data_IF_138585828312
#
_entry.id   IF_138585828312
#
_cell.length_a   1.000
_cell.length_b   1.000
_cell.length_c   1.000
_cell.angle_alpha   90.00
_cell.angle_beta   90.00
_cell.angle_gamma   90.00
#
_symmetry.space_group_name_H-M   'P 1'
#
loop_
_entity.id
_entity.type
_entity.pdbx_description
1 polymer ?
#
# COMPACT_ATOMS: atom_id res chain seq x y z
N UNK A 1 -31.73 32.74 16.24
CA UNK A 1 -32.88 32.39 15.89
C UNK A 1 -34.04 32.18 17.10
N UNK A 2 -34.70 32.91 16.86
CA UNK A 2 -35.73 32.87 18.36
C UNK A 2 -36.78 31.75 18.21
N UNK A 3 -37.11 30.89 19.41
CA UNK A 3 -38.22 29.75 19.27
C UNK A 3 -39.33 30.19 18.90
N UNK A 4 -39.73 29.47 18.21
CA UNK A 4 -41.38 29.99 17.31
C UNK A 4 -42.31 29.15 17.41
N UNK A 5 -42.83 28.54 18.46
CA UNK A 5 -43.90 27.80 18.16
C UNK A 5 -43.28 26.32 18.08
N UNK A 6 -44.35 25.51 17.90
CA UNK A 6 -44.14 24.11 17.58
C UNK A 6 -45.07 23.40 15.98
N UNK A 7 -44.44 22.49 15.41
CA UNK A 7 -44.98 22.15 14.59
C UNK A 7 -46.29 21.34 15.50
N UNK A 8 -47.28 20.96 14.08
CA UNK A 8 -48.61 19.93 14.38
C UNK A 8 -47.71 18.56 15.18
N UNK A 9 -46.46 17.98 14.73
CA UNK A 9 -45.92 17.20 15.30
C UNK A 9 -45.12 17.59 16.55
N UNK A 10 -45.12 18.57 17.05
CA UNK A 10 -44.67 18.73 18.11
C UNK A 10 -42.84 19.12 18.43
N UNK A 11 -42.64 19.36 16.91
CA UNK A 11 -41.29 19.74 16.87
C UNK A 11 -41.04 21.14 16.90
N UNK A 12 -39.93 21.86 17.94
CA UNK A 12 -39.68 22.59 17.81
C UNK A 12 -39.20 23.49 16.30
N UNK A 13 -40.19 24.69 16.29
CA UNK A 13 -39.77 25.73 15.38
C UNK A 13 -38.98 27.08 16.04
N UNK A 14 -38.16 27.56 14.85
CA UNK A 14 -37.40 28.50 15.30
C UNK A 14 -37.34 29.63 13.69
N UNK A 15 -37.03 30.90 14.41
CA UNK A 15 -37.72 32.05 13.33
C UNK A 15 -36.32 32.79 13.51
N UNK A 16 -36.27 33.18 12.46
CA UNK A 16 -34.75 34.27 12.00
C UNK A 16 -35.64 35.73 12.58
N UNK A 17 -35.27 36.85 13.58
CA UNK A 17 -35.62 38.05 13.39
C UNK A 17 -35.37 38.62 12.62
N UNK A 18 -34.29 38.95 11.98
CA UNK A 18 -34.01 39.77 10.95
C UNK A 18 -34.87 39.44 9.73
N UNK A 19 -34.67 38.15 9.08
CA UNK A 19 -35.50 37.47 7.69
C UNK A 19 -36.15 36.97 7.82
N UNK A 20 -37.33 36.88 9.19
CA UNK A 20 -38.44 36.26 9.54
C UNK A 20 -38.84 34.94 9.17
N UNK A 21 -37.55 34.14 8.55
CA UNK A 21 -37.22 32.57 8.15
C UNK A 21 -37.72 31.83 9.22
N UNK A 22 -39.32 31.06 8.99
CA UNK A 22 -39.08 30.03 10.22
C UNK A 22 -38.61 28.39 9.50
N UNK A 23 -37.92 27.89 10.51
CA UNK A 23 -37.37 26.36 10.76
C UNK A 23 -37.36 25.58 11.28
N UNK A 24 -37.14 24.54 10.73
CA UNK A 24 -36.78 23.06 12.21
C UNK A 24 -35.51 22.62 11.67
N UNK A 25 -34.61 23.59 11.91
CA UNK A 25 -33.22 23.58 11.29
C UNK A 25 -32.44 22.55 12.67
N UNK A 26 -32.35 22.26 14.04
CA UNK A 26 -32.23 21.33 14.68
C UNK A 26 -32.51 19.96 14.34
N UNK A 27 -33.86 19.69 13.41
CA UNK A 27 -33.98 18.33 13.21
C UNK A 27 -33.61 17.96 11.91
N UNK A 28 -33.08 19.00 11.20
CA UNK A 28 -32.21 18.61 9.86
C UNK A 28 -30.87 18.14 9.96
N UNK A 29 -30.45 18.76 11.07
CA UNK A 29 -28.89 18.68 11.71
C UNK A 29 -28.63 17.59 12.03
N UNK A 30 -29.73 17.11 12.91
CA UNK A 30 -29.54 15.46 14.01
C UNK A 30 -30.00 14.33 12.68
N UNK A 31 -31.41 14.45 11.80
CA UNK A 31 -31.38 14.01 10.62
C UNK A 31 -29.75 13.87 9.84
N UNK A 32 -29.24 14.72 9.40
CA UNK A 32 -27.85 14.79 8.35
C UNK A 32 -27.23 13.66 9.34
N UNK A 33 -26.78 14.11 10.57
CA UNK A 33 -25.57 13.69 11.39
C UNK A 33 -26.07 12.02 11.69
N UNK A 34 -27.48 11.87 11.68
CA UNK A 34 -27.75 10.12 12.11
C UNK A 34 -27.59 9.56 10.58
N UNK A 35 -27.73 10.05 9.28
CA UNK A 35 -27.70 9.86 7.71
C UNK A 35 -26.18 9.43 7.50
N UNK A 36 -25.19 10.03 8.11
CA UNK A 36 -23.61 10.38 8.33
C UNK A 36 -23.06 8.64 8.73
N UNK A 37 -24.04 8.71 10.11
CA UNK A 37 -23.27 7.65 11.12
C UNK A 37 -23.93 6.30 10.52
N UNK A 38 -25.03 6.50 9.78
CA UNK A 38 -25.91 5.24 8.96
C UNK A 38 -25.24 4.93 7.96
N UNK A 39 -24.46 6.01 6.90
CA UNK A 39 -23.58 5.71 5.88
C UNK A 39 -21.95 5.23 6.24
N UNK A 40 -21.34 5.69 7.27
CA UNK A 40 -20.28 5.31 8.13
C UNK A 40 -19.70 4.38 8.26
N UNK A 41 -21.32 3.92 9.41
CA UNK A 41 -21.37 2.66 10.07
C UNK A 41 -21.53 1.32 8.79
N UNK A 42 -22.37 1.60 7.48
CA UNK A 42 -22.22 0.83 6.84
C UNK A 42 -21.18 0.49 5.52
N UNK A 43 -20.27 1.85 5.38
CA UNK A 43 -18.84 2.28 4.68
C UNK A 43 -17.99 1.19 5.16
N UNK A 44 -17.84 1.28 6.71
CA UNK A 44 -16.79 1.14 7.74
C UNK A 44 -16.92 -0.63 7.84
N UNK A 45 -18.50 -0.87 7.67
CA UNK A 45 -19.00 -2.24 8.38
C UNK A 45 -18.47 -3.41 7.27
N UNK A 46 -18.83 -5.20 8.00
CA UNK A 46 -18.71 -5.69 6.70
C UNK A 46 -19.86 -5.89 5.73
N UNK A 47 -20.69 -5.28 5.91
CA UNK A 47 -21.82 -5.42 4.77
C UNK A 47 -21.71 -4.61 3.56
N UNK A 48 -21.84 -5.98 2.56
CA UNK A 48 -21.65 -5.21 1.31
C UNK A 48 -22.69 -4.57 0.67
N UNK A 49 -22.69 -3.61 -0.49
CA UNK A 49 -23.70 -3.26 -0.81
C UNK A 49 -24.96 -4.41 -1.33
N UNK A 50 -24.73 -5.68 -1.84
CA UNK A 50 -25.45 -6.27 -2.17
C UNK A 50 -26.34 -6.94 -0.81
N UNK A 51 -25.77 -6.92 0.44
CA UNK A 51 -26.37 -7.13 1.74
C UNK A 51 -27.00 -6.07 2.27
N UNK A 52 -26.67 -4.83 1.80
CA UNK A 52 -27.88 -3.70 2.00
C UNK A 52 -28.79 -3.97 0.63
N UNK A 53 -28.32 -4.09 0.04
CA UNK A 53 -29.54 -4.17 -1.12
C UNK A 53 -30.83 -5.11 -0.68
N UNK A 54 -30.71 -6.35 -0.83
CA UNK A 54 -31.31 -7.46 -0.49
C UNK A 54 -31.31 -7.63 0.91
N UNK A 55 -31.89 -6.71 1.96
CA UNK A 55 -32.73 -6.25 2.80
C UNK A 55 -34.03 -5.09 2.87
N UNK A 56 -34.55 -5.34 1.11
CA UNK A 56 -35.17 -4.45 0.71
C UNK A 56 -35.71 -3.00 0.59
N UNK A 57 -35.36 -2.42 1.06
CA UNK A 57 -35.05 -0.94 1.22
C UNK A 57 -33.74 0.03 0.46
N UNK A 58 -32.89 -0.71 0.20
CA UNK A 58 -31.94 -0.12 -0.71
C UNK A 58 -32.25 1.15 -2.00
N UNK A 59 -33.07 1.23 -2.65
CA UNK A 59 -32.85 2.33 -2.73
C UNK A 59 -33.51 3.33 -2.04
N UNK A 60 -34.28 3.48 -1.23
CA UNK A 60 -34.21 4.35 -0.08
C UNK A 60 -33.00 4.54 0.49
N UNK A 61 -32.30 3.60 0.72
CA UNK A 61 -30.70 3.91 1.23
C UNK A 61 -30.07 4.95 0.65
N UNK A 62 -30.13 4.10 -0.84
CA UNK A 62 -29.10 5.01 -1.51
C UNK A 62 -29.44 6.51 -1.92
N UNK A 63 -30.24 6.57 -1.94
CA UNK A 63 -31.30 8.01 -2.10
C UNK A 63 -31.15 8.91 -0.81
N UNK A 64 -31.06 8.16 0.29
CA UNK A 64 -31.15 9.09 1.71
C UNK A 64 -29.27 9.43 1.80
N UNK A 65 -28.37 8.49 1.58
CA UNK A 65 -27.06 8.51 1.44
C UNK A 65 -26.33 9.39 0.33
N UNK A 66 -26.91 9.40 -0.41
CA UNK A 66 -26.36 10.23 -1.62
C UNK A 66 -25.76 11.33 -1.72
N UNK A 67 -25.93 12.12 -0.43
CA UNK A 67 -25.59 13.12 -0.15
C UNK A 67 -24.11 13.00 0.45
N UNK A 68 -23.65 12.32 1.02
CA UNK A 68 -22.24 11.51 1.84
C UNK A 68 -21.26 11.66 0.79
N UNK A 69 -21.75 10.99 -0.46
CA UNK A 69 -20.82 11.00 -1.70
C UNK A 69 -19.93 12.31 -1.97
N UNK A 70 -20.85 13.65 -1.73
CA UNK A 70 -20.01 14.39 -1.57
C UNK A 70 -19.72 15.07 -0.85
N UNK A 71 -19.17 14.44 -0.12
CA UNK A 71 -18.71 14.78 1.38
C UNK A 71 -16.90 14.71 0.94
N UNK A 72 -16.52 16.25 0.83
CA UNK A 72 -14.69 15.71 0.60
C UNK A 72 -14.02 15.54 2.32
N UNK A 73 -13.59 14.38 2.37
CA UNK A 73 -12.78 14.44 3.14
C UNK A 73 -11.79 15.30 3.58
N UNK A 74 -10.97 15.64 4.44
CA UNK A 74 -9.91 16.77 4.51
C UNK A 74 -8.98 16.05 5.38
N UNK A 75 -7.89 16.07 4.95
CA UNK A 75 -7.00 15.60 6.12
C UNK A 75 -6.27 16.96 6.33
N UNK A 76 -6.10 17.40 7.82
CA UNK A 76 -4.71 18.07 7.83
C UNK A 76 -3.71 17.77 7.43
N UNK A 77 -2.67 18.62 7.01
CA UNK A 77 -1.55 18.55 6.93
C UNK A 77 -0.77 17.97 8.01
N UNK A 78 -0.17 16.72 8.37
CA UNK A 78 0.59 16.26 9.37
C UNK A 78 1.34 17.43 10.04
N UNK A 79 1.52 18.12 11.22
CA UNK A 79 2.39 19.04 11.71
C UNK A 79 3.95 18.57 11.68
N UNK A 80 4.12 17.38 12.52
CA UNK A 80 5.03 16.80 12.77
C UNK A 80 5.61 15.50 11.89
N UNK A 81 6.74 15.86 11.55
CA UNK A 81 7.24 14.25 10.90
C UNK A 81 7.02 13.59 11.84
N UNK A 82 6.72 12.56 11.02
CA UNK A 82 6.57 10.93 11.34
C UNK A 82 7.65 9.62 11.08
N UNK A 83 7.97 9.07 11.81
CA UNK A 83 9.22 8.02 12.14
C UNK A 83 8.83 6.66 10.92
N UNK A 84 7.81 6.65 10.43
CA UNK A 84 7.73 5.45 9.33
C UNK A 84 6.48 5.91 8.52
N UNK A 85 6.72 5.72 7.23
CA UNK A 85 5.66 6.08 6.16
C UNK A 85 5.25 4.97 5.82
N UNK A 86 3.96 4.46 5.40
CA UNK A 86 3.64 3.18 4.43
C UNK A 86 3.17 3.91 3.34
N UNK A 87 3.47 3.68 1.90
CA UNK A 87 2.93 3.94 0.92
C UNK A 87 2.05 2.96 -0.12
N UNK A 88 1.20 3.01 -0.43
CA UNK A 88 1.12 1.99 -1.74
C UNK A 88 -0.37 2.73 -2.45
N UNK A 89 -0.46 1.91 -3.51
CA UNK A 89 -1.30 2.55 -4.47
C UNK A 89 -2.66 1.23 -4.89
N UNK A 90 -3.82 1.68 -4.64
CA UNK A 90 -5.35 0.87 -5.09
C UNK A 90 -5.43 0.98 -6.06
N UNK A 91 -6.00 0.77 -7.67
CA UNK A 91 -6.70 -0.17 -8.40
C UNK A 91 -8.16 0.30 -8.20
N UNK A 92 -8.87 1.43 -8.37
CA UNK A 92 -10.31 0.84 -7.94
C UNK A 92 -10.80 0.68 -8.86
N UNK A 93 -10.04 0.47 -10.40
CA UNK A 93 -11.04 -0.14 -11.76
C UNK A 93 -11.01 1.30 -12.68
N UNK A 94 -11.38 1.10 -13.82
CA UNK A 94 -11.47 1.99 -14.69
C UNK A 94 -10.75 3.40 -15.47
N UNK A 95 -9.13 2.46 -15.23
CA UNK A 95 -8.22 3.72 -15.06
C UNK A 95 -7.35 4.43 -13.74
N UNK A 96 -8.25 4.16 -12.68
CA UNK A 96 -8.30 5.30 -11.33
C UNK A 96 -7.41 4.30 -10.57
N UNK A 97 -6.50 5.09 -9.63
CA UNK A 97 -5.67 4.62 -9.01
C UNK A 97 -5.84 5.94 -7.60
N UNK A 98 -5.55 5.12 -6.70
CA UNK A 98 -5.92 5.98 -5.28
C UNK A 98 -4.19 5.49 -4.74
N UNK A 99 -3.22 6.34 -4.76
CA UNK A 99 -2.39 5.68 -3.61
C UNK A 99 -2.53 6.49 -2.16
N UNK A 100 -2.42 5.68 -1.10
CA UNK A 100 -2.85 5.98 0.67
C UNK A 100 -1.05 6.22 0.73
N UNK A 101 -1.27 7.41 1.65
CA UNK A 101 0.39 7.35 2.53
C UNK A 101 -0.22 7.31 4.27
N UNK A 102 -0.18 5.91 4.95
CA UNK A 102 0.24 6.48 6.23
C UNK A 102 0.76 6.18 7.54
N UNK A 103 0.84 6.73 8.31
CA UNK A 103 1.87 6.29 9.66
C UNK A 103 1.66 5.14 9.77
N UNK A 104 3.20 4.43 9.64
CA UNK A 104 3.36 3.20 9.74
C UNK A 104 3.70 2.60 11.48
N UNK A 105 3.22 3.67 12.27
CA UNK A 105 3.63 2.93 13.38
C UNK A 105 1.75 3.33 14.05
N UNK A 106 1.34 4.46 13.66
CA UNK A 106 -0.31 4.57 14.47
C UNK A 106 -1.41 4.01 13.08
N UNK A 107 -1.01 4.00 12.29
CA UNK A 107 -2.09 3.51 10.83
C UNK A 107 -2.98 4.96 10.29
N UNK A 108 -2.58 5.82 11.04
CA UNK A 108 -3.17 7.33 10.87
C UNK A 108 -2.75 7.27 9.08
N UNK A 109 -4.00 7.96 8.72
CA UNK A 109 -3.75 8.16 6.95
C UNK A 109 -3.21 9.65 6.89
N UNK A 110 -1.81 9.91 6.31
CA UNK A 110 -1.59 11.19 6.68
C UNK A 110 -1.81 11.66 5.00
N UNK A 111 -1.69 11.72 4.05
CA UNK A 111 -2.47 11.97 2.93
C UNK A 111 -2.53 10.81 1.65
N UNK A 112 -3.47 11.41 0.38
CA UNK A 112 -3.38 10.36 -0.52
C UNK A 112 -3.28 11.36 -1.93
N UNK A 113 -3.21 10.54 -3.24
CA UNK A 113 -3.17 10.88 -4.29
C UNK A 113 -4.17 10.37 -5.39
N UNK A 114 -5.02 11.07 -5.93
CA UNK A 114 -5.47 10.42 -6.93
C UNK A 114 -4.02 10.12 -8.41
N UNK A 115 -4.45 9.15 -9.09
CA UNK A 115 -3.78 9.36 -10.30
C UNK A 115 -4.53 8.44 -11.39
N UNK A 116 -3.96 8.12 -12.52
CA UNK A 116 -4.55 7.18 -13.44
C UNK A 116 -3.74 6.06 -13.57
N UNK A 117 -2.58 5.84 -13.15
CA UNK A 117 -1.61 4.85 -12.29
C UNK A 117 -0.56 5.17 -12.00
N UNK A 118 -0.05 4.34 -10.97
CA UNK A 118 0.88 4.02 -10.15
C UNK A 118 2.54 4.49 -11.26
N UNK A 119 3.05 6.34 -10.59
CA UNK A 119 3.75 6.53 -11.32
C UNK A 119 5.11 7.54 -10.59
N UNK A 120 6.29 7.14 -11.17
CA UNK A 120 7.28 8.61 -10.21
C UNK A 120 6.31 9.76 -9.84
N UNK A 121 5.56 10.42 -10.91
CA UNK A 121 5.30 11.67 -10.65
C UNK A 121 3.94 12.17 -10.10
N UNK A 122 3.37 10.41 -9.63
CA UNK A 122 2.31 10.49 -8.93
C UNK A 122 2.36 10.28 -7.13
N UNK A 123 3.30 9.67 -7.20
CA UNK A 123 4.24 9.78 -5.79
C UNK A 123 4.70 10.53 -5.09
N UNK A 124 5.45 11.51 -6.10
CA UNK A 124 6.10 12.35 -6.17
C UNK A 124 5.31 13.99 -5.73
N UNK A 125 3.99 14.10 -5.92
CA UNK A 125 2.81 15.07 -5.73
C UNK A 125 2.69 14.24 -4.38
N UNK A 126 2.52 13.04 -4.03
CA UNK A 126 2.13 13.29 -2.59
C UNK A 126 2.99 13.41 -1.67
N UNK A 127 4.07 12.45 -1.70
CA UNK A 127 5.34 13.02 -1.37
C UNK A 127 5.84 14.45 -0.86
N UNK A 128 6.10 15.04 -1.77
CA UNK A 128 5.91 16.58 -1.58
C UNK A 128 5.31 17.41 -1.06
N UNK A 129 4.00 17.15 -0.31
CA UNK A 129 3.14 17.83 0.77
C UNK A 129 3.77 16.92 2.19
N UNK A 130 3.97 16.15 2.49
CA UNK A 130 4.61 15.16 3.52
C UNK A 130 5.84 15.69 4.11
N UNK A 131 5.75 15.64 5.20
CA UNK A 131 7.33 15.69 6.06
C UNK A 131 8.16 14.46 5.37
N UNK A 132 9.23 14.74 5.25
CA UNK A 132 10.80 13.38 4.97
C UNK A 132 10.58 12.76 6.18
N UNK A 133 10.04 11.18 6.51
CA UNK A 133 9.65 10.30 7.09
C UNK A 133 11.54 9.59 7.61
N UNK A 134 11.61 9.38 8.69
CA UNK A 134 13.09 8.47 8.70
C UNK A 134 13.16 7.06 7.56
N UNK A 135 11.83 6.18 7.44
CA UNK A 135 11.89 5.33 6.68
C UNK A 135 10.62 5.24 6.08
N UNK A 136 10.63 5.37 5.18
CA UNK A 136 9.74 4.73 3.54
C UNK A 136 10.07 3.29 3.89
N UNK A 137 8.54 2.64 4.09
CA UNK A 137 8.36 1.24 4.19
C UNK A 137 7.41 0.90 2.53
N UNK A 138 7.80 0.01 1.74
CA UNK A 138 6.74 0.60 0.13
C UNK A 138 7.09 -1.27 -0.42
N UNK A 139 6.19 -1.78 -1.11
CA UNK A 139 6.32 -3.20 -2.36
C UNK A 139 7.80 -3.23 -2.53
N UNK A 140 7.92 -1.58 -3.45
CA UNK A 140 9.14 -1.56 -3.87
C UNK A 140 8.87 -1.21 -5.64
N UNK A 141 7.70 -0.91 -5.66
CA UNK A 141 7.75 -0.11 -7.07
C UNK A 141 8.63 0.88 -7.48
N UNK A 142 9.46 0.73 -8.58
CA UNK A 142 9.84 1.79 -8.89
C UNK A 142 9.93 3.36 -8.67
N UNK A 143 8.84 3.43 -9.33
CA UNK A 143 8.22 4.87 -9.17
C UNK A 143 8.01 5.41 -7.84
N UNK A 144 7.83 4.42 -6.97
CA UNK A 144 7.43 5.29 -5.41
C UNK A 144 9.16 4.88 -4.52
N UNK A 145 9.96 4.47 -4.83
CA UNK A 145 11.36 4.21 -4.57
C UNK A 145 12.06 5.82 -4.91
N UNK A 146 12.04 5.75 -6.42
CA UNK A 146 12.55 7.19 -6.96
C UNK A 146 12.08 8.37 -6.54
N UNK A 147 10.95 8.10 -5.94
CA UNK A 147 10.26 9.33 -5.80
C UNK A 147 10.16 9.95 -4.50
N UNK A 148 10.46 8.88 -3.72
CA UNK A 148 11.16 9.25 -2.11
C UNK A 148 12.60 9.39 -2.37
N UNK A 149 13.69 8.94 -3.52
CA UNK A 149 15.12 9.48 -3.33
C UNK A 149 15.01 10.77 -3.70
N UNK A 150 13.85 11.49 -4.17
CA UNK A 150 13.77 12.77 -5.08
C UNK A 150 13.43 13.83 -4.11
N UNK A 151 12.08 13.75 -3.16
CA UNK A 151 11.42 13.85 -2.58
C UNK A 151 12.19 14.22 -0.82
N UNK A 152 12.48 12.97 -0.41
CA UNK A 152 13.04 12.71 0.64
C UNK A 152 15.03 11.89 0.70
N UNK A 153 15.29 12.44 0.44
CA UNK A 153 17.37 12.41 -0.32
C UNK A 153 17.43 10.91 1.20
N UNK A 154 17.07 11.58 2.87
CA UNK A 154 17.66 11.02 3.75
C UNK A 154 16.72 9.97 4.31
N UNK A 155 15.46 9.79 3.56
CA UNK A 155 14.90 8.59 3.84
C UNK A 155 14.90 7.20 3.63
N UNK A 156 15.24 6.47 4.39
CA UNK A 156 15.65 5.12 4.29
C UNK A 156 14.46 3.84 3.89
N UNK A 157 14.69 3.40 2.67
CA UNK A 157 13.89 2.41 2.00
C UNK A 157 13.80 1.24 2.82
N UNK A 158 12.80 0.62 3.21
CA UNK A 158 12.60 -0.42 3.57
C UNK A 158 11.54 -1.46 2.68
N UNK A 159 11.93 -2.70 1.99
CA UNK A 159 10.91 -3.43 1.54
C UNK A 159 10.23 -4.40 2.22
N UNK A 160 9.03 -4.30 1.82
CA UNK A 160 8.32 -5.04 2.29
C UNK A 160 8.18 -6.54 2.11
N UNK A 161 8.66 -7.32 3.00
CA UNK A 161 9.19 -8.66 3.04
C UNK A 161 8.31 -9.75 2.33
N UNK A 162 7.16 -9.58 3.02
CA UNK A 162 6.25 -10.18 2.19
C UNK A 162 6.23 -10.18 0.09
N UNK A 163 5.85 -8.54 -0.08
CA UNK A 163 5.93 -8.77 -1.59
C UNK A 163 7.26 -8.99 -2.14
N UNK A 164 8.44 -8.76 -1.12
CA UNK A 164 9.90 -9.88 -1.68
C UNK A 164 9.55 -10.81 -2.41
N UNK A 165 9.15 -11.55 -1.02
CA UNK A 165 8.97 -13.14 -1.02
C UNK A 165 7.91 -13.63 -2.39
N UNK A 166 6.85 -12.53 -2.20
CA UNK A 166 5.78 -13.06 -3.49
C UNK A 166 6.68 -12.88 -4.87
N UNK A 167 7.38 -12.12 -5.16
CA UNK A 167 8.03 -12.05 -6.11
C UNK A 167 9.13 -12.72 -6.68
N UNK A 168 9.55 -13.23 -6.02
CA UNK A 168 11.08 -14.43 -5.82
C UNK A 168 9.87 -15.70 -5.83
N UNK A 169 8.37 -16.10 -5.23
CA UNK A 169 7.90 -17.27 -5.35
C UNK A 169 7.48 -16.84 -7.20
N UNK A 170 7.10 -16.03 -7.40
CA UNK A 170 5.92 -15.53 -8.74
C UNK A 170 7.50 -16.06 -10.47
N UNK A 171 8.74 -15.43 -9.84
CA UNK A 171 9.77 -16.06 -10.26
C UNK A 171 10.31 -16.91 -10.50
N UNK A 172 10.39 -18.14 -9.67
CA UNK A 172 10.79 -19.16 -9.52
C UNK A 172 9.53 -20.55 -9.34
N UNK A 173 8.51 -20.45 -9.32
CA UNK A 173 7.05 -20.92 -8.95
C UNK A 173 7.20 -21.32 -8.12
N UNK A 174 6.36 -21.40 -7.12
CA UNK A 174 5.65 -22.37 -5.61
C UNK A 174 6.35 -23.64 -5.48
N UNK A 175 6.87 -23.92 -6.74
CA UNK A 175 7.33 -25.82 -6.27
C UNK A 175 8.56 -25.80 -7.53
N UNK A 176 9.71 -25.12 -7.08
CA UNK A 176 10.76 -25.01 -8.44
C UNK A 176 11.47 -26.24 -8.46
N UNK A 177 11.98 -26.87 -9.94
CA UNK A 177 12.33 -28.18 -10.29
C UNK A 177 13.79 -27.88 -9.49
N UNK A 178 14.22 -27.27 -10.02
CA UNK A 178 15.89 -26.69 -10.02
C UNK A 178 16.15 -26.94 -8.78
N UNK A 179 16.91 -27.49 -8.42
CA UNK A 179 17.74 -27.59 -6.90
C UNK A 179 17.96 -25.94 -6.59
N UNK A 180 19.02 -25.49 -7.13
CA UNK A 180 19.24 -23.80 -6.70
C UNK A 180 17.78 -22.87 -6.73
N UNK A 181 17.18 -22.97 -7.68
CA UNK A 181 15.56 -22.70 -7.47
C UNK A 181 14.94 -23.07 -6.25
N UNK A 182 15.25 -23.89 -5.41
CA UNK A 182 14.25 -24.63 -4.46
C UNK A 182 15.30 -23.96 -3.21
N UNK A 183 16.46 -23.75 -3.37
CA UNK A 183 17.15 -23.43 -2.19
C UNK A 183 17.51 -22.14 -2.31
N UNK A 184 16.92 -21.04 -3.27
CA UNK A 184 17.08 -19.67 -3.33
C UNK A 184 15.26 -19.10 -2.92
N UNK A 185 14.26 -20.12 -3.08
CA UNK A 185 13.33 -19.73 -2.15
C UNK A 185 13.09 -20.08 -1.30
N UNK A 186 14.03 -20.98 -0.02
CA UNK A 186 13.74 -20.93 1.14
C UNK A 186 14.46 -20.33 1.90
N UNK A 187 15.64 -19.51 0.78
CA UNK A 187 16.61 -17.96 1.89
C UNK A 187 15.05 -17.09 1.74
N UNK A 188 14.39 -16.51 0.71
CA UNK A 188 13.63 -15.71 0.40
C UNK A 188 12.39 -16.27 1.31
N UNK A 189 11.95 -17.27 1.69
CA UNK A 189 10.50 -18.10 2.74
C UNK A 189 11.50 -17.79 3.89
N UNK A 190 13.02 -17.40 4.54
CA UNK A 190 13.15 -17.08 5.53
C UNK A 190 13.53 -15.41 5.75
N UNK A 191 13.02 -14.61 4.98
CA UNK A 191 13.24 -13.06 5.04
C UNK A 191 12.36 -12.52 6.64
N UNK A 192 10.85 -12.95 6.36
CA UNK A 192 9.77 -12.75 7.50
C UNK A 192 10.60 -13.06 8.58
N UNK A 193 11.24 -14.36 8.96
CA UNK A 193 11.82 -14.36 10.30
C UNK A 193 12.89 -14.32 10.30
N UNK A 194 13.47 -13.37 10.49
CA UNK A 194 14.78 -12.00 10.48
C UNK A 194 14.12 -11.38 11.56
N UNK A 195 15.00 -11.60 12.53
CA UNK A 195 14.68 -10.68 13.92
C UNK A 195 15.52 -9.85 14.35
N UNK A 196 16.99 -10.05 14.31
CA UNK A 196 17.88 -9.81 14.86
C UNK A 196 18.82 -9.50 13.48
N UNK A 197 20.02 -8.41 13.75
CA UNK A 197 20.97 -7.77 13.41
C UNK A 197 22.24 -9.44 12.67
N UNK A 198 22.47 -10.26 13.75
CA UNK A 198 23.03 -10.96 13.56
C UNK A 198 22.72 -12.08 12.80
N UNK A 199 20.74 -12.15 12.65
CA UNK A 199 20.33 -13.17 11.65
C UNK A 199 19.80 -12.31 10.26
N UNK A 200 20.13 -11.46 10.56
CA UNK A 200 20.67 -10.49 8.76
C UNK A 200 21.75 -10.90 8.24
N UNK A 201 23.34 -10.56 9.06
CA UNK A 201 24.20 -11.31 8.56
C UNK A 201 24.20 -12.73 8.25
N UNK A 202 23.72 -13.89 9.26
CA UNK A 202 23.75 -14.73 8.60
C UNK A 202 22.93 -15.07 7.30
N UNK A 203 21.77 -14.74 7.35
CA UNK A 203 20.93 -14.55 5.98
C UNK A 203 21.82 -14.23 4.49
N UNK A 204 22.41 -13.03 5.05
CA UNK A 204 23.31 -12.70 3.83
C UNK A 204 24.52 -13.39 3.42
N UNK A 205 25.63 -14.35 4.61
CA UNK A 205 26.19 -15.46 4.20
C UNK A 205 25.58 -16.13 3.81
N UNK A 206 24.65 -16.80 4.00
CA UNK A 206 23.70 -17.89 3.13
C UNK A 206 23.12 -17.51 1.49
N UNK A 207 23.20 -16.31 1.61
CA UNK A 207 22.73 -16.04 0.14
C UNK A 207 24.07 -15.94 -0.51
N UNK A 208 25.06 -15.47 -0.14
CA UNK A 208 26.39 -15.23 -1.15
C UNK A 208 27.03 -16.87 -0.73
N UNK A 209 26.89 -17.53 0.24
CA UNK A 209 27.39 -19.11 -0.37
C UNK A 209 26.41 -20.19 -1.59
N UNK A 210 25.20 -19.66 -1.43
CA UNK A 210 24.35 -19.47 -2.57
C UNK A 210 24.94 -19.40 -4.11
N UNK A 211 25.20 -17.91 -4.31
CA UNK A 211 25.97 -17.39 -5.49
C UNK A 211 27.30 -18.17 -5.73
N UNK A 212 28.11 -18.52 -5.05
CA UNK A 212 29.62 -19.45 -4.69
C UNK A 212 29.32 -20.63 -5.32
N UNK A 213 28.28 -21.65 -5.19
CA UNK A 213 27.91 -22.68 -6.02
C UNK A 213 27.36 -22.31 -6.85
N UNK A 214 26.08 -21.36 -7.34
CA UNK A 214 25.20 -21.70 -8.02
C UNK A 214 25.44 -20.27 -9.52
N UNK A 215 27.10 -19.97 -9.25
CA UNK A 215 27.09 -18.68 -10.06
C UNK A 215 27.55 -18.78 -11.25
N UNK A 216 28.33 -20.41 -11.80
CA UNK A 216 28.40 -20.61 -12.78
C UNK A 216 27.14 -21.27 -13.68
N UNK A 217 26.38 -22.01 -13.02
CA UNK A 217 25.28 -22.11 -13.51
C UNK A 217 23.92 -21.62 -13.72
N UNK A 218 24.10 -19.98 -12.93
CA UNK A 218 23.10 -19.04 -13.55
C UNK A 218 23.83 -17.94 -14.53
N UNK A 219 24.83 -18.51 -14.71
CA UNK A 219 26.08 -17.62 -15.43
C UNK A 219 25.90 -18.31 -17.29
N UNK A 220 24.96 -19.78 -17.37
CA UNK A 220 24.85 -20.43 -18.30
C UNK A 220 23.65 -19.27 -19.69
N UNK A 221 24.43 -19.83 -20.72
CA UNK A 221 23.62 -18.74 -22.00
C UNK A 221 23.69 -20.48 -23.13
N UNK A 222 22.11 -20.00 -23.50
CA UNK A 222 21.36 -20.52 -24.99
C UNK A 222 21.65 -19.83 -25.79
N UNK A 223 22.45 -20.54 -26.79
CA UNK A 223 22.28 -19.68 -28.26
C UNK A 223 21.37 -19.86 -29.15
N UNK A 224 21.01 -19.05 -30.02
CA UNK A 224 19.91 -19.42 -30.97
C UNK A 224 19.99 -20.08 -31.58
N UNK A 225 21.57 -20.57 -32.09
CA UNK A 225 21.81 -21.60 -33.22
C UNK A 225 20.91 -23.56 -32.48
N UNK A 226 21.73 -23.30 -30.93
CA UNK A 226 21.56 -24.37 -30.31
C UNK A 226 19.87 -24.54 -30.04
N UNK A 227 18.76 -23.98 -29.93
CA UNK A 227 17.71 -23.72 -29.69
C UNK A 227 16.91 -22.73 -30.72
N UNK A 228 17.07 -23.21 -32.22
CA UNK A 228 16.32 -22.72 -33.40
C UNK A 228 14.59 -22.23 -32.91
N UNK A 229 14.07 -23.35 -32.26
CA UNK A 229 12.53 -23.14 -32.18
C UNK A 229 11.96 -22.20 -31.25
N UNK A 230 13.15 -21.75 -30.61
CA UNK A 230 12.57 -20.65 -29.07
C UNK A 230 12.06 -19.57 -29.63
N UNK A 231 11.05 -19.19 -29.68
CA UNK A 231 10.48 -17.51 -29.65
C UNK A 231 11.78 -16.21 -29.70
N UNK A 232 12.83 -16.65 -28.66
CA UNK A 232 13.81 -15.83 -28.68
C UNK A 232 14.75 -15.94 -29.54
N UNK A 233 15.01 -17.08 -30.07
CA UNK A 233 15.87 -16.99 -31.12
C UNK A 233 16.07 -15.68 -32.48
N UNK A 234 14.58 -15.59 -32.54
CA UNK A 234 14.59 -14.99 -33.70
C UNK A 234 14.81 -13.40 -33.47
N UNK A 235 15.11 -13.01 -32.49
CA UNK A 235 15.18 -11.42 -31.79
C UNK A 235 16.76 -11.38 -30.79
N UNK A 236 17.76 -12.61 -30.31
CA UNK A 236 18.48 -12.41 -29.89
C UNK A 236 19.37 -13.19 -30.15
N UNK A 237 20.71 -13.08 -30.23
CA UNK A 237 21.89 -14.51 -30.84
C UNK A 237 21.76 -15.00 -29.46
N UNK A 238 21.82 -14.78 -27.83
CA UNK A 238 21.33 -16.06 -27.33
C UNK A 238 21.13 -15.29 -26.03
N UNK A 239 20.63 -15.59 -24.83
CA UNK A 239 20.00 -15.59 -23.87
C UNK A 239 20.65 -16.11 -22.74
N UNK A 240 19.72 -15.85 -21.28
CA UNK A 240 20.59 -16.65 -20.09
C UNK A 240 19.38 -18.06 -19.75
N UNK A 241 20.17 -19.11 -20.11
CA UNK A 241 19.60 -20.39 -19.38
C UNK A 241 18.54 -20.17 -18.68
N UNK A 242 19.25 -19.96 -17.44
CA UNK A 242 18.22 -19.91 -15.99
C UNK A 242 18.30 -17.99 -16.01
N UNK A 243 17.25 -17.41 -16.90
CA UNK A 243 17.05 -16.21 -16.73
C UNK A 243 16.20 -15.59 -15.31
N UNK A 244 15.47 -16.29 -15.02
CA UNK A 244 14.18 -15.95 -14.27
C UNK A 244 14.87 -16.20 -12.52
N UNK A 245 15.77 -17.22 -12.19
CA UNK A 245 17.09 -17.83 -11.15
C UNK A 245 17.37 -16.74 -11.04
N UNK A 246 18.60 -16.52 -12.24
CA UNK A 246 18.95 -14.95 -12.20
C UNK A 246 18.68 -13.99 -11.94
N UNK A 247 17.25 -13.39 -12.30
CA UNK A 247 16.74 -12.38 -12.05
C UNK A 247 15.93 -12.11 -10.59
N UNK A 248 16.08 -13.15 -10.22
CA UNK A 248 15.44 -13.27 -8.65
C UNK A 248 16.62 -13.50 -7.65
N UNK A 249 17.59 -13.84 -8.19
CA UNK A 249 19.04 -13.84 -6.96
C UNK A 249 19.23 -12.63 -7.15
N UNK A 250 19.52 -11.44 -8.43
CA UNK A 250 20.40 -10.78 -8.39
C UNK A 250 19.28 -9.63 -7.47
N UNK A 251 18.04 -9.67 -7.52
CA UNK A 251 17.04 -8.56 -7.21
C UNK A 251 17.42 -8.90 -5.40
N UNK A 252 17.75 -10.00 -4.53
CA UNK A 252 17.41 -9.83 -3.21
C UNK A 252 19.09 -9.56 -3.02
N UNK A 253 20.10 -10.12 -3.95
CA UNK A 253 21.97 -9.43 -3.78
C UNK A 253 21.15 -7.95 -3.85
N UNK A 254 21.24 -7.08 -4.63
CA UNK A 254 20.76 -5.98 -4.74
C UNK A 254 20.02 -5.70 -3.22
N UNK A 255 18.71 -5.78 -3.24
CA UNK A 255 17.88 -5.76 -1.95
C UNK A 255 18.96 -5.26 -0.89
N UNK A 256 19.75 -6.52 -0.68
CA UNK A 256 20.65 -6.78 0.60
C UNK A 256 21.67 -5.78 0.51
N UNK A 257 22.38 -5.56 -0.57
CA UNK A 257 23.81 -4.50 -0.55
C UNK A 257 23.15 -3.39 -0.44
N UNK A 258 21.71 -2.85 -1.30
CA UNK A 258 21.44 -1.33 -0.74
C UNK A 258 20.67 -1.38 0.58
N UNK A 259 20.50 -2.34 1.86
CA UNK A 259 20.06 -2.37 2.66
C UNK A 259 18.41 -2.30 3.26
N UNK A 260 18.30 -2.67 2.11
CA UNK A 260 16.43 -2.25 1.89
C UNK A 260 15.67 -3.60 2.68
N UNK A 261 16.16 -4.93 2.53
CA UNK A 261 15.75 -5.59 3.32
C UNK A 261 15.12 -5.67 4.84
N UNK A 262 16.51 -4.91 5.50
CA UNK A 262 16.25 -5.62 7.07
C UNK A 262 16.71 -3.95 7.86
N UNK A 263 15.99 -3.04 6.90
CA UNK A 263 16.82 -1.67 7.41
C UNK A 263 15.78 -1.30 9.25
N UNK A 264 14.74 -1.72 8.66
CA UNK A 264 13.83 -2.12 10.64
C UNK A 264 14.97 -2.86 11.39
N UNK A 265 15.97 -3.60 11.63
CA UNK A 265 17.62 -3.76 11.61
C UNK A 265 17.96 -2.86 12.65
N UNK A 266 18.32 -1.77 12.17
CA UNK A 266 19.39 -0.37 11.79
C UNK A 266 19.25 0.18 13.57
N UNK A 267 20.08 -0.22 14.34
CA UNK A 267 19.91 0.66 15.41
C UNK A 267 19.48 2.19 15.59
N UNK A 268 20.30 2.92 14.49
CA UNK A 268 19.47 4.58 14.75
C UNK A 268 18.53 4.33 14.23
N UNK A 269 17.39 3.79 13.53
CA UNK A 269 16.33 3.98 13.02
C UNK A 269 15.58 3.22 14.26
N UNK A 270 15.59 2.32 14.96
CA UNK A 270 15.03 1.82 16.30
C UNK A 270 15.04 2.96 17.11
N UNK A 271 15.98 3.97 17.43
CA UNK A 271 15.97 5.27 18.37
C UNK A 271 14.18 5.82 18.26
N UNK A 272 13.77 6.12 16.56
CA UNK A 272 12.59 6.38 16.31
C UNK A 272 11.55 5.38 16.71
N UNK A 273 11.72 4.38 17.32
CA UNK A 273 10.81 3.58 17.36
C UNK A 273 10.81 2.03 16.37
N UNK A 274 9.69 1.35 16.73
CA UNK A 274 9.85 0.01 16.10
C UNK A 274 9.26 0.76 14.42
N UNK A 275 10.40 -0.17 13.32
CA UNK A 275 10.02 -0.31 11.81
C UNK A 275 9.47 -1.35 11.60
N UNK A 276 8.04 -1.18 11.21
CA UNK A 276 7.23 -2.72 10.16
C UNK A 276 8.26 -3.09 9.22
N UNK A 277 8.28 -4.78 9.09
CA UNK A 277 8.93 -5.17 8.09
C UNK A 277 8.36 -5.86 6.86
N UNK A 278 6.67 -4.91 6.81
CA UNK A 278 6.07 -5.43 5.94
C UNK A 278 4.30 -4.51 5.42
N UNK A 279 4.09 -4.17 4.33
CA UNK A 279 3.33 -3.28 4.31
C UNK A 279 1.25 -3.56 4.92
N UNK A 280 1.15 -4.83 5.84
CA UNK A 280 -0.26 -5.03 6.09
C UNK A 280 -0.79 -4.37 7.03
N UNK A 281 0.05 -3.33 7.20
CA UNK A 281 -1.19 -2.61 7.87
C UNK A 281 -2.02 -1.69 6.92
N UNK A 282 -0.97 -0.96 5.98
CA UNK A 282 -1.65 -0.45 4.83
C UNK A 282 -2.99 -1.21 3.96
N UNK A 283 -2.22 -2.70 3.95
CA UNK A 283 -2.93 -3.42 2.83
C UNK A 283 -4.31 -3.74 3.74
N UNK A 284 -4.28 -4.32 5.04
CA UNK A 284 -5.40 -4.38 5.90
C UNK A 284 -6.74 -3.46 6.13
N UNK A 285 -6.14 -2.35 5.94
CA UNK A 285 -6.98 -0.67 6.03
C UNK A 285 -7.58 -0.47 4.58
N UNK A 286 -7.05 -0.89 3.47
CA UNK A 286 -7.53 -0.43 2.13
C UNK A 286 -8.48 -2.06 1.87
N UNK A 287 -8.10 -2.88 2.14
CA UNK A 287 -8.95 -4.15 1.79
C UNK A 287 -10.49 -4.09 2.43
N UNK A 288 -10.17 -3.66 4.70
CA UNK A 288 -11.63 -2.81 4.61
C UNK A 288 -12.47 -2.45 3.87
N UNK A 289 -12.41 -1.71 2.96
CA UNK A 289 -12.42 -0.67 1.91
C UNK A 289 -13.34 -0.71 0.91
N UNK A 290 -12.84 -2.60 0.65
CA UNK A 290 -12.69 -3.29 -0.84
C UNK A 290 -13.42 -4.05 -1.41
N UNK A 291 -14.83 -4.35 -0.16
CA UNK A 291 -16.24 -5.02 -0.18
C UNK A 291 -17.14 -4.23 -0.28
#
# INVERSE_FOLDING_TARGET
>A
MKKNGRTGKGVQRWKCPACRLSSTMPQRRRRRERTLEEFLSWLLGPSSQRAADSAGDARALRKRIAWCWRIRPRIAPPDARRHTVMADGTYMGHGWCLIIAIDGQTGEVLDWQWCAHESKAAYLALFSRLPAPDVLITDGLRGAEAACTQAWPGTRIQRCLVHVQRNTRTGLTSRPRLQAGRELKRLSDRLTSVETAGQAVRWGEALNAWHERWKDFIAERTYARDDPSNPKASRHRWWWTHEELRRCYRRLERLFREGRLFAYLEPELLKGGPVARTTNRLEGGVNSVSY
#
